data_IF_294811145079
#
_entry.id   IF_294811145079
#
_cell.length_a   1.000
_cell.length_b   1.000
_cell.length_c   1.000
_cell.angle_alpha   90.00
_cell.angle_beta   90.00
_cell.angle_gamma   90.00
#
_symmetry.space_group_name_H-M   'P 1'
#
loop_
_entity.id
_entity.type
_entity.pdbx_description
1 polymer ?
#
# COMPACT_ATOMS: atom_id res chain seq x y z
N UNK A 1 16.59 13.86 16.53
CA UNK A 1 15.72 13.98 16.81
C UNK A 1 15.01 14.49 15.65
N UNK A 2 14.39 14.04 14.49
CA UNK A 2 13.73 14.82 13.28
C UNK A 2 12.49 15.55 13.80
N UNK A 3 12.67 16.54 14.14
CA UNK A 3 11.47 17.62 14.62
C UNK A 3 11.57 18.78 14.27
N UNK A 4 10.67 19.43 13.21
CA UNK A 4 10.64 20.11 12.73
C UNK A 4 9.43 21.29 13.64
N UNK A 5 9.15 22.58 12.66
CA UNK A 5 8.49 23.44 13.34
C UNK A 5 6.96 23.33 13.83
N UNK A 6 6.38 22.83 12.72
CA UNK A 6 4.93 21.47 12.79
C UNK A 6 5.03 20.38 13.78
N UNK A 7 6.25 19.63 13.69
CA UNK A 7 6.42 18.69 13.88
C UNK A 7 7.32 18.22 15.30
N UNK A 8 6.75 18.56 16.41
CA UNK A 8 7.49 18.26 17.95
C UNK A 8 8.47 17.24 18.04
N UNK A 9 7.56 16.26 18.15
CA UNK A 9 7.59 14.75 18.59
C UNK A 9 7.10 13.97 17.73
N UNK A 10 7.80 13.75 16.88
CA UNK A 10 7.18 12.79 15.88
C UNK A 10 8.13 11.55 15.93
N UNK A 11 7.63 10.36 15.90
CA UNK A 11 7.61 8.87 16.38
C UNK A 11 7.46 8.31 14.66
N UNK A 12 8.87 8.09 14.16
CA UNK A 12 9.08 7.73 13.26
C UNK A 12 8.40 6.30 12.98
N UNK A 13 7.22 6.24 11.76
CA UNK A 13 6.43 5.01 12.23
C UNK A 13 6.06 4.56 10.44
N UNK A 14 5.54 3.67 10.32
CA UNK A 14 5.11 3.29 8.72
C UNK A 14 4.06 1.88 8.84
N UNK A 15 3.18 2.06 7.99
CA UNK A 15 2.23 1.02 7.75
C UNK A 15 2.99 0.20 6.65
N UNK A 16 3.43 -0.99 6.98
CA UNK A 16 4.35 -1.78 6.20
C UNK A 16 3.23 -2.94 5.54
N UNK A 17 3.79 -3.31 3.91
CA UNK A 17 2.65 -3.98 3.64
C UNK A 17 3.76 -5.27 2.93
N UNK A 18 2.82 -6.40 3.24
CA UNK A 18 3.85 -7.60 2.59
C UNK A 18 2.20 -8.16 2.00
N UNK A 19 3.20 -7.80 0.46
CA UNK A 19 2.20 -9.33 -0.56
C UNK A 19 2.64 -10.56 -0.80
N UNK A 20 2.56 -11.53 -0.02
CA UNK A 20 2.85 -13.13 -0.19
C UNK A 20 2.28 -14.02 -1.20
N UNK A 21 3.18 -14.49 -1.68
CA UNK A 21 3.00 -15.75 -3.03
C UNK A 21 2.74 -16.93 -2.04
N UNK A 22 2.51 -17.87 -2.96
CA UNK A 22 2.20 -19.40 -2.84
C UNK A 22 3.98 -20.04 -3.15
N UNK A 23 4.95 -18.99 -3.79
CA UNK A 23 6.32 -18.94 -3.87
C UNK A 23 6.93 -18.95 -2.93
N UNK A 24 7.90 -20.10 -2.18
CA UNK A 24 8.75 -19.57 -1.07
C UNK A 24 9.59 -18.71 -1.16
N UNK A 25 9.76 -17.75 -0.37
CA UNK A 25 10.97 -16.32 -0.40
C UNK A 25 10.06 -15.56 -1.14
N UNK A 26 9.58 -15.34 -2.39
CA UNK A 26 8.80 -14.62 -3.26
C UNK A 26 7.37 -14.03 -2.46
N UNK A 27 8.28 -12.78 -2.42
CA UNK A 27 7.31 -11.68 -1.63
C UNK A 27 7.81 -10.05 -1.84
N UNK A 28 6.43 -9.62 -1.98
CA UNK A 28 6.81 -8.00 -2.18
C UNK A 28 6.63 -7.37 -0.88
N UNK A 29 6.93 -5.94 -1.10
CA UNK A 29 6.84 -4.94 0.21
C UNK A 29 6.58 -3.96 -0.27
N UNK A 30 6.02 -3.20 0.46
CA UNK A 30 5.49 -1.82 0.58
C UNK A 30 5.46 -1.31 1.53
N UNK A 31 5.95 0.18 1.62
CA UNK A 31 5.76 1.10 2.69
C UNK A 31 5.04 2.56 2.64
N UNK A 32 4.26 2.88 3.60
CA UNK A 32 3.86 4.36 3.96
C UNK A 32 3.95 4.95 4.97
N UNK A 33 5.17 5.70 4.96
CA UNK A 33 5.93 7.03 5.80
C UNK A 33 4.15 7.53 6.80
N UNK A 34 4.60 7.40 8.31
CA UNK A 34 4.04 8.01 9.01
C UNK A 34 5.02 8.46 10.22
N UNK A 35 4.27 9.68 11.19
CA UNK A 35 5.14 9.94 12.46
C UNK A 35 4.32 9.95 13.64
N UNK A 36 3.51 8.64 13.76
CA UNK A 36 3.29 8.14 15.11
C UNK A 36 1.88 8.04 14.83
N UNK A 37 0.99 8.47 16.11
CA UNK A 37 -0.98 8.44 15.99
C UNK A 37 -0.89 8.37 14.86
N UNK A 38 -2.00 7.70 14.19
CA UNK A 38 -2.79 7.70 12.83
C UNK A 38 -2.01 6.61 11.72
N UNK A 39 -0.74 6.19 11.89
CA UNK A 39 -0.86 4.97 11.41
C UNK A 39 -1.74 3.65 11.62
N UNK A 40 -2.22 3.51 12.48
CA UNK A 40 -2.91 2.30 12.49
C UNK A 40 -4.39 2.53 11.81
N UNK A 41 -4.70 3.76 11.27
CA UNK A 41 -5.65 4.33 10.36
C UNK A 41 -5.21 4.34 8.80
N UNK A 42 -3.81 3.66 8.06
CA UNK A 42 -3.34 3.96 6.83
C UNK A 42 -3.24 2.21 6.95
N UNK A 43 -3.06 1.39 8.01
CA UNK A 43 -3.21 0.11 8.17
C UNK A 43 -4.66 -0.67 8.09
N UNK A 44 -5.53 0.34 8.48
CA UNK A 44 -7.21 -0.26 8.33
C UNK A 44 -7.85 0.11 6.84
N UNK A 45 -7.10 1.02 6.26
CA UNK A 45 -7.19 1.26 4.53
C UNK A 45 -6.38 0.44 3.78
N UNK A 46 -5.31 0.14 4.28
CA UNK A 46 -4.69 -1.02 3.45
C UNK A 46 -5.56 -2.62 3.85
N UNK A 47 -6.12 -2.65 4.67
CA UNK A 47 -7.30 -3.98 5.34
C UNK A 47 -8.14 -3.93 4.12
N UNK A 48 -8.80 -2.80 4.64
CA UNK A 48 -10.04 -2.35 3.50
C UNK A 48 -9.67 -2.69 1.52
N UNK A 49 -8.90 -2.35 1.59
CA UNK A 49 -8.41 -2.51 -0.14
C UNK A 49 -7.83 -3.64 -0.52
N UNK A 50 -7.35 -4.58 0.57
CA UNK A 50 -6.73 -6.00 0.46
C UNK A 50 -7.03 -6.96 -0.60
N UNK A 51 -8.62 -7.12 -1.22
CA UNK A 51 -9.41 -8.16 -1.22
C UNK A 51 -9.16 -7.68 -2.62
N UNK A 52 -8.50 -6.07 -3.56
CA UNK A 52 -8.49 -5.92 -4.66
C UNK A 52 -7.02 -6.77 -4.92
N UNK A 53 -6.28 -7.49 -4.73
CA UNK A 53 -5.15 -8.12 -4.77
C UNK A 53 -5.29 -9.60 -4.28
N UNK A 54 -5.81 -10.31 -3.26
CA UNK A 54 -5.87 -11.51 -2.91
C UNK A 54 -6.59 -12.25 -3.79
N UNK A 55 -5.65 -13.74 -3.94
CA UNK A 55 -6.46 -14.25 -4.85
C UNK A 55 -5.86 -14.01 -6.48
N UNK A 56 -5.44 -13.20 -7.14
CA UNK A 56 -4.89 -12.89 -8.17
C UNK A 56 -3.04 -13.58 -8.54
N UNK A 57 -3.22 -14.14 -9.30
CA UNK A 57 -1.76 -14.10 -9.97
C UNK A 57 -1.19 -12.85 -10.24
N UNK A 58 0.70 -12.52 -10.29
CA UNK A 58 1.34 -11.71 -10.17
C UNK A 58 1.06 -10.98 -11.44
N UNK A 59 1.47 -12.59 -12.83
CA UNK A 59 0.89 -12.13 -14.21
C UNK A 59 0.06 -11.22 -14.39
N UNK A 60 -1.26 -11.56 -14.19
CA UNK A 60 -2.54 -10.87 -14.36
C UNK A 60 -2.28 -9.61 -13.90
N UNK A 61 -1.75 -9.25 -12.64
CA UNK A 61 -1.72 -7.91 -12.35
C UNK A 61 -0.43 -7.31 -13.25
N UNK A 62 0.79 -7.68 -13.59
CA UNK A 62 1.08 -6.62 -14.31
C UNK A 62 1.21 -6.59 -15.61
N UNK A 63 0.47 -7.56 -15.96
CA UNK A 63 -0.11 -7.59 -17.73
C UNK A 63 -0.91 -6.42 -17.85
N UNK A 64 -1.89 -5.71 -16.72
CA UNK A 64 -2.82 -4.69 -16.57
C UNK A 64 -2.75 -4.01 -15.41
N UNK A 65 -1.34 -3.51 -15.25
CA UNK A 65 -1.14 -2.74 -13.83
C UNK A 65 -2.22 -1.33 -13.49
N UNK A 66 -2.59 -0.56 -14.70
CA UNK A 66 -3.51 0.08 -14.94
C UNK A 66 -4.97 -0.19 -14.43
N UNK A 67 -5.59 -1.63 -14.77
CA UNK A 67 -6.74 -2.04 -14.26
C UNK A 67 -6.38 -2.23 -12.98
N UNK A 68 -5.52 -2.57 -12.05
CA UNK A 68 -5.29 -2.81 -10.65
C UNK A 68 -4.93 -1.91 -10.40
N UNK A 69 -4.59 -0.77 -10.20
CA UNK A 69 -4.37 0.43 -9.83
C UNK A 69 -5.99 1.48 -9.99
N UNK A 70 -6.85 1.33 -10.95
CA UNK A 70 -7.93 1.32 -10.79
C UNK A 70 -8.84 1.05 -10.48
N UNK A 71 -9.03 -0.39 -9.81
CA UNK A 71 -9.60 -1.07 -8.93
C UNK A 71 -9.02 -0.78 -7.41
N UNK A 72 -8.14 -0.43 -7.14
CA UNK A 72 -7.95 -0.04 -5.36
C UNK A 72 -8.27 1.94 -5.41
N UNK A 73 -7.97 2.56 -6.58
CA UNK A 73 -8.67 3.97 -6.25
C UNK A 73 -9.92 4.40 -6.58
N UNK A 74 -10.31 3.90 -7.44
CA UNK A 74 -11.72 4.04 -8.01
C UNK A 74 -12.82 2.99 -7.22
N UNK A 75 -12.51 2.07 -6.20
CA UNK A 75 -13.58 1.41 -5.30
C UNK A 75 -14.40 2.93 -4.69
N UNK A 76 -15.49 2.45 -4.70
CA UNK A 76 -16.60 4.20 -4.68
C UNK A 76 -17.01 4.27 -3.62
N UNK A 77 -16.58 3.37 -2.47
CA UNK A 77 -16.76 3.44 -1.24
C UNK A 77 -15.73 4.00 -0.50
N UNK A 78 -14.68 2.91 -0.87
CA UNK A 78 -12.75 3.45 -0.38
C UNK A 78 -12.65 4.62 -0.87
N UNK A 79 -12.93 5.25 -2.26
CA UNK A 79 -12.70 6.70 -2.82
C UNK A 79 -13.68 7.76 -1.94
N UNK A 80 -14.76 7.56 -1.40
CA UNK A 80 -15.35 8.49 -0.80
C UNK A 80 -14.62 8.84 0.18
N UNK A 81 -13.78 8.76 1.53
CA UNK A 81 -13.05 9.03 2.14
C UNK A 81 -11.65 9.79 1.34
N UNK A 82 -11.25 9.63 0.59
CA UNK A 82 -10.24 10.21 -0.01
C UNK A 82 -10.18 11.91 -0.62
N UNK A 83 -10.91 11.15 -2.73
CA UNK A 83 -10.74 10.96 -3.17
C UNK A 83 -9.05 11.43 -3.71
N UNK A 84 -8.14 10.03 -3.72
CA UNK A 84 -6.27 10.26 -4.05
C UNK A 84 -6.33 11.00 -2.92
N UNK A 85 -6.21 11.47 -1.92
CA UNK A 85 -5.65 11.79 -0.95
C UNK A 85 -5.64 11.17 0.44
N UNK A 86 -4.62 11.39 1.42
CA UNK A 86 -4.85 11.47 2.54
C UNK A 86 -4.77 9.75 3.01
N UNK A 87 -5.24 8.81 4.67
CA UNK A 87 -4.89 8.03 4.11
C UNK A 87 -5.19 6.79 3.40
N UNK A 88 -6.28 6.56 2.74
CA UNK A 88 -6.14 5.95 1.43
C UNK A 88 -5.74 5.84 0.45
N UNK A 89 -5.15 7.21 -0.21
CA UNK A 89 -4.02 6.95 -0.97
C UNK A 89 -2.78 6.67 -0.53
N UNK A 90 -2.04 6.82 0.37
CA UNK A 90 -1.44 6.67 1.51
C UNK A 90 -1.51 4.70 1.39
N UNK A 91 -2.60 4.40 1.85
CA UNK A 91 -2.62 2.85 1.74
C UNK A 91 -2.53 2.07 0.20
N UNK A 92 -3.15 3.44 -0.99
CA UNK A 92 -2.59 2.57 -2.15
C UNK A 92 -1.43 2.62 -2.93
N UNK A 93 -0.40 3.38 -2.13
CA UNK A 93 0.98 4.16 -2.38
C UNK A 93 1.64 2.40 -1.87
N UNK A 94 1.18 2.46 -0.70
CA UNK A 94 2.11 1.04 -0.36
C UNK A 94 1.55 -0.32 -0.44
N UNK A 95 0.04 -0.75 -0.84
CA UNK A 95 -0.05 -1.70 -1.73
C UNK A 95 0.75 -1.78 -2.95
N UNK A 96 0.25 -0.83 -4.13
CA UNK A 96 1.38 -0.71 -5.34
C UNK A 96 2.82 -0.64 -5.36
N UNK A 97 3.34 0.15 -4.22
CA UNK A 97 4.91 -0.56 -3.85
C UNK A 97 5.10 -1.79 -3.83
N UNK A 98 4.50 -2.33 -2.97
CA UNK A 98 4.01 -4.10 -2.68
C UNK A 98 4.51 -4.70 -3.65
N UNK A 99 3.51 -4.35 -4.57
CA UNK A 99 3.36 -5.26 -5.93
C UNK A 99 4.54 -4.74 -7.12
N UNK A 100 5.10 -3.52 -7.36
CA UNK A 100 6.27 -3.11 -8.12
C UNK A 100 7.74 -3.98 -7.43
N UNK A 101 7.55 -3.93 -6.11
CA UNK A 101 8.80 -5.20 -5.44
C UNK A 101 8.79 -6.19 -5.62
N UNK A 102 7.53 -6.40 -5.89
CA UNK A 102 7.30 -8.04 -5.57
C UNK A 102 7.64 -8.74 -7.35
N UNK A 103 7.10 -7.52 -8.24
CA UNK A 103 7.50 -8.19 -9.57
C UNK A 103 8.63 -7.57 -10.12
N UNK A 104 9.89 -6.66 -9.58
CA UNK A 104 11.32 -6.67 -9.91
C UNK A 104 12.10 -7.57 -9.43
N UNK A 105 11.64 -8.30 -8.26
CA UNK A 105 12.21 -10.03 -7.61
C UNK A 105 11.67 -11.07 -8.09
N UNK A 106 10.51 -10.62 -9.13
CA UNK A 106 10.37 -11.90 -10.29
C UNK A 106 10.97 -12.28 -10.90
N UNK A 107 11.74 -10.79 -11.75
CA UNK A 107 12.33 -10.43 -12.72
C UNK A 107 13.99 -11.13 -12.48
N UNK A 108 14.43 -10.76 -11.17
CA UNK A 108 15.61 -10.89 -11.00
C UNK A 108 16.64 -8.94 -10.56
#
# INVERSE_FOLDING_TARGET
FGSDAVHVDPDYSCAYVVVKTNVVDLQGHGISFTIGRGTEVVVAAIHALAHHITGRTLHEIVNNFGAVHHSLTDDSQVRWIGPKKGAVHLAVAAIVNAIWDLWAKEQG
#
